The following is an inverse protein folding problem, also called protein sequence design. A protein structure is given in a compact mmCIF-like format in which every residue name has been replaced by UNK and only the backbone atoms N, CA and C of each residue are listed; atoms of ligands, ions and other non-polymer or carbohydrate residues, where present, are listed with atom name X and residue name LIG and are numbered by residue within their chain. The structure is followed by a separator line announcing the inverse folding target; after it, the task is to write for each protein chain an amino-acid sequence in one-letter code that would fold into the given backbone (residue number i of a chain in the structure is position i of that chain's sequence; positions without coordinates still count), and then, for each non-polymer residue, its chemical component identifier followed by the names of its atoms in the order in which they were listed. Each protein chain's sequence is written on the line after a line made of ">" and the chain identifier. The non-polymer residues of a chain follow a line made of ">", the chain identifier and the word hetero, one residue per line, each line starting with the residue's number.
data_IF_635296284245
#
_entry.id   IF_635296284245
#
_cell.length_a   1.000
_cell.length_b   1.000
_cell.length_c   1.000
_cell.angle_alpha   90.00
_cell.angle_beta   90.00
_cell.angle_gamma   90.00
#
_symmetry.space_group_name_H-M   'P 1'
#
loop_
_entity.id
_entity.type
_entity.pdbx_description
1 polymer ?
#
# COMPACT_ATOMS: atom_id res chain seq x y z
N UNK A 1 33.63 17.52 18.16
CA UNK A 1 33.63 18.58 18.09
C UNK A 1 35.04 18.63 19.18
N UNK A 2 35.85 19.63 18.53
CA UNK A 2 37.28 19.93 19.06
C UNK A 2 36.65 20.87 20.38
N UNK A 3 36.45 20.47 21.57
CA UNK A 3 36.65 21.03 22.69
C UNK A 3 37.46 22.81 23.03
N UNK A 4 36.63 23.79 23.05
CA UNK A 4 37.12 24.89 22.78
C UNK A 4 37.91 25.44 24.25
N UNK A 5 37.83 24.87 25.24
CA UNK A 5 38.71 24.92 26.85
C UNK A 5 40.21 24.08 26.86
N UNK A 6 40.38 22.39 26.03
CA UNK A 6 41.63 22.31 25.33
C UNK A 6 42.21 23.21 24.71
N UNK A 7 42.07 24.21 23.61
CA UNK A 7 42.23 24.70 22.74
C UNK A 7 43.16 26.17 23.63
N UNK A 8 42.83 26.67 24.58
CA UNK A 8 42.51 27.41 25.17
C UNK A 8 44.07 27.06 26.75
N UNK A 9 44.16 25.55 26.73
CA UNK A 9 44.53 25.39 27.39
C UNK A 9 46.25 24.89 27.04
N UNK A 10 45.97 24.73 26.03
CA UNK A 10 47.21 24.23 25.15
C UNK A 10 48.38 25.36 24.52
N UNK A 11 47.28 26.25 24.34
CA UNK A 11 47.61 27.72 24.19
C UNK A 11 48.86 27.94 25.37
N UNK A 12 47.89 28.02 26.69
CA UNK A 12 48.66 28.62 27.85
C UNK A 12 49.91 27.81 27.80
N UNK A 13 50.14 26.78 27.91
CA UNK A 13 51.38 25.83 27.97
C UNK A 13 52.08 26.03 27.13
N UNK A 14 51.76 26.25 25.82
CA UNK A 14 53.14 26.93 25.25
C UNK A 14 53.49 28.28 25.08
N UNK A 15 52.77 28.64 25.29
CA UNK A 15 53.03 30.03 25.96
C UNK A 15 53.70 30.18 27.02
N UNK A 16 53.44 29.79 27.88
CA UNK A 16 54.42 29.59 29.09
C UNK A 16 55.80 29.08 29.17
N UNK A 17 55.63 27.71 27.94
CA UNK A 17 57.08 27.40 27.89
C UNK A 17 57.96 28.08 26.96
N UNK A 18 57.11 29.21 26.43
CA UNK A 18 58.13 30.03 25.29
C UNK A 18 58.31 31.41 25.96
N UNK A 19 57.58 31.58 27.08
CA UNK A 19 58.16 32.69 27.94
C UNK A 19 59.51 31.88 28.85
N UNK A 20 59.52 31.24 29.60
CA UNK A 20 60.39 30.41 29.98
C UNK A 20 61.66 30.23 28.93
N UNK A 21 61.70 29.91 28.15
CA UNK A 21 62.51 29.34 27.29
C UNK A 21 63.07 31.17 27.05
N UNK A 22 62.26 32.17 26.76
CA UNK A 22 62.93 33.19 26.42
C UNK A 22 63.90 33.86 27.63
N UNK A 23 63.42 33.86 28.62
CA UNK A 23 63.82 34.51 30.23
C UNK A 23 64.84 33.87 30.05
N UNK A 24 65.27 32.37 29.76
CA UNK A 24 65.94 31.41 30.04
C UNK A 24 67.83 31.96 29.16
N UNK A 25 66.83 32.28 27.35
CA UNK A 25 68.17 32.50 27.07
C UNK A 25 68.28 34.05 27.08
N UNK A 26 67.50 35.05 27.38
CA UNK A 26 67.85 37.08 27.96
C UNK A 26 68.99 36.54 29.34
N UNK A 27 68.65 35.42 29.61
CA UNK A 27 69.76 35.30 31.39
C UNK A 27 71.26 35.03 30.75
N UNK A 28 70.79 33.95 29.23
CA UNK A 28 72.35 33.49 28.89
C UNK A 28 73.08 34.69 28.05
N UNK A 29 72.68 35.25 27.80
CA UNK A 29 72.69 36.78 26.81
C UNK A 29 73.51 37.88 27.85
N UNK A 30 72.72 38.13 28.89
CA UNK A 30 72.88 38.93 30.14
C UNK A 30 74.30 38.57 30.86
N UNK A 31 73.95 37.29 30.91
CA UNK A 31 76.01 36.19 31.50
C UNK A 31 76.73 36.95 31.10
N UNK A 32 76.55 37.04 29.46
CA UNK A 32 77.97 36.70 28.33
C UNK A 32 77.81 38.46 28.31
N UNK A 33 77.10 39.28 28.50
CA UNK A 33 77.16 40.75 28.87
C UNK A 33 77.94 41.08 30.02
N UNK A 34 77.83 40.93 31.03
CA UNK A 34 77.90 41.10 31.77
C UNK A 34 79.37 40.88 32.17
N UNK A 35 79.91 39.52 32.42
CA UNK A 35 81.15 39.20 32.27
C UNK A 35 81.86 40.35 31.19
N UNK A 36 81.44 40.95 29.83
CA UNK A 36 82.36 42.27 28.84
C UNK A 36 82.44 43.13 29.25
N UNK A 37 82.02 43.73 30.71
CA UNK A 37 81.26 45.12 31.20
C UNK A 37 82.18 45.70 32.63
N UNK A 38 83.10 46.37 32.21
CA UNK A 38 84.21 46.39 33.76
C UNK A 38 83.06 46.78 34.70
N UNK A 39 82.01 47.58 35.38
CA UNK A 39 81.06 48.15 35.77
C UNK A 39 80.19 47.23 36.61
N UNK A 40 79.98 46.24 36.08
CA UNK A 40 79.10 44.72 36.12
C UNK A 40 79.85 43.24 36.77
N UNK A 41 81.23 43.65 36.93
CA UNK A 41 82.10 42.72 37.69
C UNK A 41 81.14 42.15 38.82
N UNK A 42 80.35 42.88 39.51
CA UNK A 42 79.79 42.25 40.64
C UNK A 42 78.35 41.20 40.47
N UNK A 43 77.99 41.13 39.33
CA UNK A 43 77.40 40.41 39.04
C UNK A 43 77.39 38.89 38.50
N UNK A 44 79.06 38.99 38.10
CA UNK A 44 79.50 37.76 37.92
C UNK A 44 79.50 36.54 38.67
N UNK A 45 79.00 36.83 39.77
CA UNK A 45 79.17 35.91 40.80
C UNK A 45 78.13 34.98 41.14
N UNK A 46 77.11 34.95 40.51
CA UNK A 46 76.12 34.13 40.01
C UNK A 46 75.38 33.34 38.73
N UNK A 47 75.43 32.09 39.02
CA UNK A 47 75.64 31.48 37.23
C UNK A 47 74.75 31.55 36.65
N UNK A 48 74.49 32.77 35.66
CA UNK A 48 73.34 33.39 35.16
C UNK A 48 73.26 32.48 34.16
N UNK A 49 74.67 32.11 33.17
CA UNK A 49 73.69 30.60 31.96
C UNK A 49 73.56 29.41 32.67
N UNK A 50 73.81 29.06 33.36
CA UNK A 50 74.00 27.96 33.95
C UNK A 50 71.78 27.89 34.35
N UNK A 51 71.40 28.97 34.74
CA UNK A 51 70.07 28.56 35.17
C UNK A 51 69.40 29.29 34.07
N UNK A 52 69.69 30.07 32.88
CA UNK A 52 69.27 30.37 32.04
C UNK A 52 69.06 28.76 31.16
N UNK A 53 70.17 28.01 31.20
CA UNK A 53 70.53 26.92 30.44
C UNK A 53 69.68 25.94 31.13
N UNK A 54 69.15 25.55 32.38
CA UNK A 54 68.47 24.91 32.85
C UNK A 54 66.80 25.10 32.56
N UNK A 55 66.51 26.74 32.65
CA UNK A 55 65.26 27.12 32.43
C UNK A 55 64.63 26.75 30.67
N UNK A 56 65.40 26.70 29.60
CA UNK A 56 65.25 26.18 28.60
C UNK A 56 65.60 24.67 28.18
N UNK A 57 66.30 24.47 28.84
CA UNK A 57 66.14 22.52 28.69
C UNK A 57 64.81 22.01 29.48
N UNK A 58 64.38 22.64 30.43
CA UNK A 58 63.42 22.42 31.38
C UNK A 58 61.80 22.77 30.37
N UNK A 59 61.94 23.73 29.75
CA UNK A 59 60.74 24.48 28.68
C UNK A 59 60.87 23.53 27.28
N UNK A 60 61.93 23.10 26.82
CA UNK A 60 62.19 22.04 25.90
C UNK A 60 61.61 20.52 26.15
N UNK A 61 61.79 19.99 27.17
CA UNK A 61 61.37 18.83 28.14
C UNK A 61 59.84 19.03 28.08
N UNK A 62 59.47 19.79 28.56
CA UNK A 62 58.13 20.08 29.09
C UNK A 62 57.30 20.40 28.01
N UNK A 63 57.60 20.59 27.52
CA UNK A 63 56.87 20.95 25.54
C UNK A 63 56.79 19.66 25.08
N UNK A 64 58.28 18.72 24.92
CA UNK A 64 58.24 17.18 24.46
C UNK A 64 57.49 16.49 25.48
N UNK A 65 57.30 15.88 26.92
CA UNK A 65 56.53 15.48 27.37
C UNK A 65 55.10 15.55 26.98
N UNK A 66 54.45 17.06 27.34
CA UNK A 66 53.46 17.02 26.74
C UNK A 66 52.66 16.70 25.49
N UNK A 67 53.37 16.93 24.53
CA UNK A 67 52.95 16.45 23.35
C UNK A 67 53.36 14.82 23.17
N UNK A 68 54.28 14.24 23.57
CA UNK A 68 54.23 12.57 23.79
C UNK A 68 52.71 11.79 24.43
N UNK A 69 52.31 12.99 25.66
CA UNK A 69 51.69 12.28 26.59
C UNK A 69 50.04 12.50 26.02
N UNK A 70 49.88 13.46 25.56
CA UNK A 70 48.66 14.15 24.67
C UNK A 70 48.04 12.90 23.64
N UNK A 71 49.39 12.83 22.96
CA UNK A 71 49.52 11.94 21.54
C UNK A 71 49.22 10.49 22.02
N UNK A 72 49.45 9.87 23.02
CA UNK A 72 49.22 8.67 23.50
C UNK A 72 47.59 8.37 24.35
N UNK A 73 47.20 9.97 25.25
CA UNK A 73 45.87 10.01 25.18
C UNK A 73 45.04 9.59 24.17
N UNK A 74 45.19 11.09 23.34
CA UNK A 74 44.41 10.66 22.25
C UNK A 74 44.17 9.32 21.62
N UNK A 75 45.42 8.74 21.54
CA UNK A 75 45.43 7.04 20.97
C UNK A 75 44.37 6.28 21.51
N UNK A 76 44.95 6.34 23.41
CA UNK A 76 44.33 5.19 24.01
C UNK A 76 42.62 5.84 24.21
N UNK A 77 42.09 6.73 24.16
CA UNK A 77 40.58 7.54 24.03
C UNK A 77 39.71 6.69 22.74
N UNK A 78 40.63 7.13 21.74
CA UNK A 78 40.11 6.64 20.40
C UNK A 78 39.81 5.28 20.75
N UNK A 79 41.10 4.46 21.25
CA UNK A 79 40.50 2.83 21.23
C UNK A 79 39.71 2.84 22.22
N UNK A 80 39.39 3.66 23.70
CA UNK A 80 38.75 3.05 24.29
C UNK A 80 37.10 3.31 24.10
N UNK A 81 36.97 4.56 22.90
CA UNK A 81 35.52 4.74 22.40
C UNK A 81 35.24 3.79 21.69
N UNK A 82 36.45 3.22 20.57
CA UNK A 82 36.22 2.19 19.65
C UNK A 82 35.61 0.83 20.25
N UNK A 83 36.39 0.38 21.40
CA UNK A 83 36.12 -0.61 22.38
C UNK A 83 34.33 -0.83 22.63
N UNK A 84 34.14 0.34 23.33
CA UNK A 84 33.38 0.83 24.19
C UNK A 84 31.85 0.50 23.09
N UNK A 85 32.48 1.41 21.76
CA UNK A 85 30.86 0.78 20.99
C UNK A 85 31.12 0.24 20.28
N UNK A 86 32.33 -0.81 20.00
CA UNK A 86 32.10 -2.57 19.28
C UNK A 86 31.65 -3.42 20.55
N UNK A 87 31.75 -3.35 21.59
CA UNK A 87 30.96 -3.90 23.11
C UNK A 87 29.21 -3.74 23.02
N UNK A 88 29.43 -2.42 22.53
CA UNK A 88 27.97 -2.16 23.09
C UNK A 88 26.69 -2.16 21.58
N UNK A 89 27.75 -2.47 20.19
CA UNK A 89 27.10 -2.40 19.42
C UNK A 89 26.20 -3.67 19.39
N UNK A 90 26.71 -5.10 19.70
CA UNK A 90 25.45 -5.65 19.96
C UNK A 90 23.98 -5.38 20.50
N UNK A 91 24.51 -5.25 22.02
CA UNK A 91 22.88 -4.78 22.85
C UNK A 91 21.89 -3.58 22.04
N UNK A 92 22.81 -2.33 21.30
CA UNK A 92 22.24 -1.55 20.38
C UNK A 92 21.62 -2.31 19.36
N UNK A 93 21.99 -3.35 18.86
CA UNK A 93 21.06 -3.94 17.61
C UNK A 93 20.25 -4.99 18.18
N UNK A 94 20.12 -5.71 19.51
CA UNK A 94 19.66 -6.20 19.97
C UNK A 94 18.26 -5.44 20.67
N UNK A 95 18.29 -4.40 21.24
CA UNK A 95 17.13 -3.44 21.41
C UNK A 95 16.70 -2.66 20.61
N UNK A 96 17.08 -2.42 19.56
CA UNK A 96 16.51 -1.92 18.06
C UNK A 96 15.67 -3.18 17.54
N UNK A 97 16.26 -4.39 17.23
CA UNK A 97 15.41 -5.65 17.11
C UNK A 97 14.02 -5.96 18.18
N UNK A 98 14.55 -5.66 19.52
CA UNK A 98 13.54 -5.74 20.57
C UNK A 98 12.28 -4.52 20.29
N UNK A 99 12.90 -3.59 19.76
CA UNK A 99 11.78 -1.86 19.41
C UNK A 99 11.01 -2.27 18.53
N UNK A 100 11.81 -2.83 17.68
CA UNK A 100 11.22 -3.05 16.03
C UNK A 100 9.80 -4.67 16.20
N UNK A 101 10.61 -5.17 17.20
CA UNK A 101 9.52 -6.56 17.47
C UNK A 101 8.54 -6.63 18.11
N UNK A 102 8.88 -5.75 19.07
CA UNK A 102 7.37 -5.56 20.53
C UNK A 102 6.73 -3.73 20.51
N UNK A 103 7.57 -2.39 19.76
CA UNK A 103 7.49 -1.83 19.99
C UNK A 103 6.30 -0.59 18.92
N UNK A 104 4.87 -0.86 19.09
CA UNK A 104 4.20 -0.37 18.06
C UNK A 104 4.75 1.21 17.68
N UNK A 105 4.53 1.69 19.23
CA UNK A 105 4.52 3.11 19.03
C UNK A 105 5.93 3.86 18.89
N UNK A 106 7.14 3.04 19.29
CA UNK A 106 8.36 3.35 19.37
C UNK A 106 8.69 3.36 17.57
N UNK A 107 8.39 2.21 16.97
CA UNK A 107 8.17 1.80 14.97
C UNK A 107 7.51 3.45 14.45
N UNK A 108 6.19 3.92 15.22
CA UNK A 108 5.10 5.35 14.79
C UNK A 108 6.08 6.28 14.67
N UNK A 109 7.10 6.81 15.54
CA UNK A 109 7.91 7.60 15.49
C UNK A 109 8.87 7.70 14.60
N UNK A 110 9.54 6.06 14.50
CA UNK A 110 10.78 6.81 13.86
C UNK A 110 10.97 6.05 12.70
N UNK A 111 10.03 5.25 11.78
CA UNK A 111 9.93 4.77 10.93
C UNK A 111 8.85 5.43 9.33
N UNK A 112 9.59 5.68 8.48
CA UNK A 112 8.71 5.73 7.29
C UNK A 112 8.44 4.64 6.14
N UNK A 113 7.16 4.89 5.75
CA UNK A 113 6.62 4.09 4.73
C UNK A 113 7.68 2.73 4.40
N UNK A 114 8.64 2.87 3.60
CA UNK A 114 9.78 2.79 2.73
C UNK A 114 10.61 1.70 4.01
N UNK A 115 10.87 2.23 4.94
CA UNK A 115 11.83 1.20 6.23
C UNK A 115 10.76 0.38 6.57
N UNK A 116 9.52 0.66 7.07
CA UNK A 116 8.75 -0.48 6.98
C UNK A 116 8.37 -1.66 5.76
N UNK A 117 8.02 -1.23 4.28
CA UNK A 117 8.31 -1.87 3.46
C UNK A 117 9.54 -2.95 3.54
N UNK A 118 10.35 -2.37 3.43
CA UNK A 118 11.89 -3.24 3.69
C UNK A 118 11.72 -4.21 4.80
N UNK A 119 11.36 -3.59 5.85
CA UNK A 119 11.25 -5.04 7.12
C UNK A 119 10.32 -5.98 6.81
N UNK A 120 9.45 -5.54 6.65
CA UNK A 120 8.44 -6.77 6.11
C UNK A 120 8.99 -7.26 4.91
N UNK A 121 9.57 -7.33 3.61
CA UNK A 121 10.08 -7.98 2.81
C UNK A 121 11.28 -8.55 3.07
N UNK A 122 12.00 -8.03 4.00
CA UNK A 122 13.34 -8.83 4.09
C UNK A 122 12.75 -10.32 5.47
N UNK A 123 11.93 -9.86 6.56
CA UNK A 123 11.27 -10.73 7.28
C UNK A 123 10.68 -11.87 6.80
N UNK A 124 10.00 -11.87 5.63
CA UNK A 124 9.09 -12.42 4.65
C UNK A 124 10.47 -13.53 3.85
N UNK A 125 11.75 -12.53 3.06
CA UNK A 125 12.06 -13.67 2.60
C UNK A 125 13.06 -14.86 3.28
N UNK A 126 13.15 -13.84 4.84
CA UNK A 126 13.77 -15.03 5.83
C UNK A 126 12.96 -15.94 6.10
N UNK A 127 11.48 -16.27 6.43
CA UNK A 127 10.52 -16.86 6.42
C UNK A 127 10.46 -17.64 5.57
N UNK A 128 10.04 -17.56 4.17
CA UNK A 128 9.86 -18.53 2.87
C UNK A 128 11.43 -18.74 2.56
N UNK A 129 13.02 -18.45 2.42
CA UNK A 129 14.30 -19.09 1.79
C UNK A 129 14.03 -18.65 0.60
N UNK A 130 13.19 -17.64 0.33
CA UNK A 130 13.31 -17.70 -1.32
C UNK A 130 13.04 -16.23 -1.04
N UNK A 131 13.66 -15.11 -1.66
CA UNK A 131 14.27 -13.37 -1.45
C UNK A 131 13.02 -12.84 -2.54
N UNK A 132 13.35 -13.56 -4.04
CA UNK A 132 12.59 -13.16 -5.63
C UNK A 132 11.22 -13.24 -4.82
N UNK A 133 10.54 -14.27 -4.82
CA UNK A 133 9.36 -14.73 -4.39
C UNK A 133 8.70 -14.11 -3.15
N UNK A 134 9.41 -13.95 -2.05
CA UNK A 134 9.10 -12.99 -1.15
C UNK A 134 8.98 -11.28 -1.42
N UNK A 135 9.49 -11.23 -2.17
CA UNK A 135 9.34 -9.63 -2.90
C UNK A 135 8.13 -9.25 -3.97
N UNK A 136 8.06 -10.21 -4.63
CA UNK A 136 6.45 -10.61 -5.13
C UNK A 136 5.48 -10.41 -4.78
N UNK A 137 5.05 -11.49 -3.73
CA UNK A 137 4.09 -11.54 -2.69
C UNK A 137 4.06 -10.68 -1.78
N UNK A 138 5.09 -9.53 -1.14
CA UNK A 138 4.85 -8.69 -0.78
C UNK A 138 4.04 -7.37 -1.53
N UNK A 139 4.70 -7.05 -3.16
CA UNK A 139 4.38 -5.97 -3.66
C UNK A 139 2.65 -6.40 -3.94
N UNK A 140 2.42 -7.71 -4.13
CA UNK A 140 0.76 -7.84 -4.29
C UNK A 140 0.63 -7.98 -3.15
N UNK A 141 0.26 -7.98 -2.05
CA UNK A 141 -0.20 -7.84 -0.47
C UNK A 141 -0.26 -6.14 -0.90
N UNK A 142 1.39 -5.65 -0.47
CA UNK A 142 1.32 -4.05 -0.68
C UNK A 142 -0.11 -3.27 -1.70
N UNK A 143 0.04 -3.74 -2.55
CA UNK A 143 -0.50 -2.72 -4.13
C UNK A 143 -2.22 -3.31 -3.16
N UNK A 144 -2.82 -4.72 -3.36
CA UNK A 144 -4.40 -5.03 -2.77
C UNK A 144 -4.53 -4.77 -1.61
N UNK A 145 -3.87 -4.28 -0.30
CA UNK A 145 -3.95 -4.02 1.03
C UNK A 145 -3.95 -3.21 1.88
N UNK A 146 -2.14 -3.05 1.54
CA UNK A 146 -1.72 -1.86 2.23
C UNK A 146 -2.08 -0.33 1.84
N UNK A 147 -1.62 -0.35 0.29
CA UNK A 147 -2.21 0.71 -0.16
C UNK A 147 -3.85 1.17 -0.65
N UNK A 148 -4.72 0.19 -0.75
CA UNK A 148 -6.18 0.13 -0.83
C UNK A 148 -6.24 1.80 -0.12
N UNK A 149 -7.47 2.55 -0.55
CA UNK A 149 -7.76 3.84 0.27
C UNK A 149 -8.88 3.58 1.48
N UNK A 150 -9.82 2.14 1.13
CA UNK A 150 -10.92 2.12 1.63
C UNK A 150 -10.98 0.88 2.45
N UNK A 151 -11.34 0.48 3.42
CA UNK A 151 -11.65 -1.00 3.25
C UNK A 151 -13.06 -1.05 3.79
N UNK A 152 -13.51 -2.20 3.13
CA UNK A 152 -15.59 -2.22 3.33
C UNK A 152 -15.26 -3.54 4.08
N UNK A 153 -16.57 -3.65 5.35
CA UNK A 153 -17.21 -4.16 6.23
C UNK A 153 -18.66 -4.91 5.69
N UNK A 154 -18.95 -6.29 6.00
CA UNK A 154 -20.47 -6.60 5.72
C UNK A 154 -20.78 -6.35 4.85
N UNK A 155 -20.09 -6.65 3.35
CA UNK A 155 -20.95 -6.25 2.19
C UNK A 155 -21.90 -7.62 1.70
N UNK A 156 -23.35 -6.61 1.54
CA UNK A 156 -23.95 -7.45 0.58
C UNK A 156 -24.54 -7.52 -0.76
N UNK A 157 -24.36 -8.25 -1.29
CA UNK A 157 -24.68 -7.75 -3.18
C UNK A 157 -26.22 -8.86 -3.44
N UNK A 158 -27.22 -7.58 -3.57
CA UNK A 158 -28.38 -8.73 -4.02
C UNK A 158 -28.46 -8.15 -5.77
N UNK A 159 -28.50 -9.08 -6.38
CA UNK A 159 -28.84 -9.72 -7.76
C UNK A 159 -29.64 -10.16 -8.24
N UNK A 160 -30.35 -9.37 -8.71
CA UNK A 160 -31.69 -10.19 -9.89
C UNK A 160 -31.45 -10.14 -11.40
N UNK A 161 -31.65 -11.30 -12.05
CA UNK A 161 -31.54 -11.16 -13.22
C UNK A 161 -33.21 -11.17 -13.93
N UNK A 162 -33.71 -10.51 -14.76
CA UNK A 162 -35.10 -10.59 -15.42
C UNK A 162 -34.79 -10.47 -17.13
N UNK A 163 -35.72 -11.20 -17.74
CA UNK A 163 -35.74 -10.87 -19.46
C UNK A 163 -35.41 -9.65 -19.71
N UNK A 164 -35.25 -9.18 -20.50
CA UNK A 164 -35.46 -8.05 -21.18
C UNK A 164 -36.22 -8.40 -22.45
N UNK A 165 -37.68 -7.79 -21.85
CA UNK A 165 -39.21 -7.95 -22.47
C UNK A 165 -38.35 -7.08 -24.12
N UNK A 166 -37.41 -7.34 -25.29
CA UNK A 166 -38.34 -7.27 -26.32
C UNK A 166 -39.24 -7.63 -26.44
N UNK A 167 -40.31 -6.91 -27.53
CA UNK A 167 -41.20 -7.83 -28.06
C UNK A 167 -41.18 -8.65 -29.04
N UNK A 168 -41.25 -9.50 -29.35
CA UNK A 168 -41.01 -10.72 -29.90
C UNK A 168 -41.88 -10.30 -31.45
N UNK A 169 -41.12 -8.97 -32.23
CA UNK A 169 -41.91 -9.32 -33.46
C UNK A 169 -42.30 -10.24 -34.30
N UNK A 170 -43.32 -9.94 -34.59
CA UNK A 170 -43.61 -11.51 -35.56
C UNK A 170 -42.62 -11.88 -36.80
N UNK A 171 -41.96 -12.45 -36.37
CA UNK A 171 -41.10 -12.51 -37.58
C UNK A 171 -41.85 -13.81 -38.42
N UNK A 172 -42.52 -13.33 -39.74
CA UNK A 172 -43.43 -13.89 -40.37
C UNK A 172 -42.21 -14.27 -41.59
N UNK A 173 -41.46 -15.47 -41.32
CA UNK A 173 -40.61 -15.81 -42.52
C UNK A 173 -38.63 -16.02 -42.36
N UNK A 174 -38.86 -17.01 -42.39
CA UNK A 174 -37.40 -17.68 -42.94
C UNK A 174 -35.93 -17.09 -42.53
N UNK A 175 -35.98 -16.73 -41.70
CA UNK A 175 -34.54 -15.88 -40.86
C UNK A 175 -33.73 -17.14 -40.39
N UNK A 176 -32.44 -17.18 -40.89
CA UNK A 176 -31.39 -18.38 -40.33
C UNK A 176 -31.03 -17.72 -38.83
N UNK A 177 -31.03 -19.46 -38.42
CA UNK A 177 -30.71 -19.35 -36.68
C UNK A 177 -30.07 -18.19 -36.63
N UNK A 178 -28.90 -17.37 -37.58
CA UNK A 178 -27.80 -16.42 -36.93
C UNK A 178 -28.32 -14.82 -37.27
N UNK A 179 -29.57 -14.78 -37.40
CA UNK A 179 -30.51 -13.68 -37.62
C UNK A 179 -31.64 -13.21 -36.46
N UNK A 180 -31.15 -13.85 -35.54
CA UNK A 180 -32.57 -14.06 -34.04
C UNK A 180 -32.03 -12.63 -33.55
N UNK A 181 -32.47 -11.91 -33.03
CA UNK A 181 -32.52 -10.60 -31.84
C UNK A 181 -31.36 -11.01 -30.69
N UNK A 182 -30.29 -11.46 -30.19
CA UNK A 182 -29.74 -11.30 -29.08
C UNK A 182 -30.77 -11.55 -27.38
N UNK A 183 -31.16 -12.15 -27.16
CA UNK A 183 -31.95 -12.32 -25.72
C UNK A 183 -30.90 -11.80 -24.59
N UNK A 184 -31.46 -10.44 -24.45
CA UNK A 184 -30.84 -10.00 -22.93
C UNK A 184 -31.57 -10.33 -21.89
N UNK A 185 -30.74 -10.11 -20.63
CA UNK A 185 -31.19 -10.30 -19.33
C UNK A 185 -30.93 -8.88 -18.74
N UNK A 186 -31.81 -8.23 -18.04
CA UNK A 186 -31.57 -7.00 -17.32
C UNK A 186 -31.22 -7.53 -15.96
N UNK A 187 -29.75 -7.04 -15.28
CA UNK A 187 -29.19 -7.26 -14.32
C UNK A 187 -29.36 -6.07 -13.48
N UNK A 188 -29.95 -5.89 -12.47
CA UNK A 188 -30.52 -5.37 -10.99
C UNK A 188 -29.07 -5.60 -10.39
N UNK A 189 -28.15 -4.56 -9.90
CA UNK A 189 -27.35 -5.34 -8.45
C UNK A 189 -27.64 -4.09 -7.63
N UNK A 190 -27.87 -5.24 -6.37
CA UNK A 190 -27.51 -3.17 -5.32
C UNK A 190 -26.72 -3.85 -4.40
N UNK A 191 -25.88 -2.84 -4.02
CA UNK A 191 -24.55 -3.55 -2.74
C UNK A 191 -25.18 -2.64 -1.73
N UNK A 192 -24.53 -3.35 -0.85
CA UNK A 192 -24.36 -2.44 0.90
C UNK A 192 -23.39 -2.79 1.19
N UNK A 193 -22.41 -1.75 1.89
CA UNK A 193 -21.11 -2.40 3.02
C UNK A 193 -21.79 -0.98 3.68
N UNK A 194 -20.44 -1.23 4.55
CA UNK A 194 -20.51 -0.35 6.02
C UNK A 194 -18.43 0.47 5.58
N UNK A 195 -18.15 1.25 5.48
CA UNK A 195 -17.01 1.69 5.24
C UNK A 195 -16.52 3.52 5.65
N UNK A 196 -15.54 3.67 6.49
CA UNK A 196 -15.20 4.65 6.11
C UNK A 196 -14.29 5.50 5.33
N UNK A 197 -14.93 6.36 5.16
CA UNK A 197 -14.89 7.04 3.43
C UNK A 197 -13.83 7.39 3.07
N UNK A 198 -12.79 7.57 2.33
CA UNK A 198 -11.73 8.72 2.11
C UNK A 198 -11.77 9.65 0.83
N UNK A 199 -13.13 9.16 0.07
CA UNK A 199 -13.60 10.24 -0.96
C UNK A 199 -14.61 10.70 -0.82
N UNK A 200 -15.29 11.90 -0.92
CA UNK A 200 -15.91 12.83 -1.03
C UNK A 200 -17.58 12.23 -1.90
N UNK A 201 -16.39 11.52 -2.99
CA UNK A 201 -17.71 11.57 -4.41
C UNK A 201 -17.48 9.38 -4.71
N UNK A 202 -18.47 9.58 -5.21
CA UNK A 202 -18.08 7.84 -5.50
C UNK A 202 -18.97 7.93 -7.18
N UNK A 203 -17.62 7.49 -8.35
CA UNK A 203 -18.21 7.92 -9.12
C UNK A 203 -18.47 6.22 -10.10
N UNK A 204 -19.57 6.09 -10.88
CA UNK A 204 -19.76 5.03 -11.79
C UNK A 204 -19.52 5.15 -12.91
N UNK A 205 -18.78 4.70 -13.90
CA UNK A 205 -18.64 4.43 -15.09
C UNK A 205 -19.14 3.65 -16.29
N UNK A 206 -19.61 3.44 -16.98
CA UNK A 206 -20.11 2.49 -18.13
C UNK A 206 -19.52 3.17 -19.46
N UNK A 207 -18.25 2.43 -20.20
CA UNK A 207 -17.48 2.88 -21.13
C UNK A 207 -17.32 1.68 -22.23
N UNK A 208 -17.26 2.37 -23.57
CA UNK A 208 -16.93 1.14 -24.91
C UNK A 208 -15.61 1.17 -25.59
N UNK A 209 -14.90 2.10 -24.70
CA UNK A 209 -13.07 2.42 -25.22
C UNK A 209 -12.50 1.83 -24.14
N UNK A 210 -11.47 1.42 -24.45
CA UNK A 210 -10.67 0.62 -23.51
C UNK A 210 -9.38 1.69 -22.79
N UNK A 211 -9.10 2.30 -23.63
CA UNK A 211 -7.82 3.76 -23.29
C UNK A 211 -8.80 4.29 -22.56
N UNK A 212 -10.04 4.91 -22.60
CA UNK A 212 -11.20 5.91 -21.63
C UNK A 212 -11.50 5.22 -20.47
N UNK A 213 -11.79 3.69 -20.69
CA UNK A 213 -11.44 3.37 -19.20
C UNK A 213 -10.63 3.19 -18.55
N UNK A 214 -9.03 2.61 -18.71
CA UNK A 214 -8.44 2.53 -18.49
C UNK A 214 -7.70 4.33 -17.45
N UNK A 215 -7.96 5.16 -18.68
CA UNK A 215 -7.48 6.88 -18.14
C UNK A 215 -8.18 7.13 -17.00
N UNK A 216 -9.42 6.85 -16.93
CA UNK A 216 -10.72 7.37 -16.06
C UNK A 216 -10.07 6.23 -14.61
N UNK A 217 -9.63 5.04 -14.88
CA UNK A 217 -9.64 3.94 -13.57
C UNK A 217 -8.36 4.69 -12.94
N UNK A 218 -7.65 5.01 -13.65
CA UNK A 218 -6.27 5.38 -13.00
C UNK A 218 -6.69 7.01 -12.33
N UNK A 219 -6.86 7.78 -13.05
CA UNK A 219 -6.98 9.40 -12.90
C UNK A 219 -7.75 9.40 -11.67
N UNK A 220 -9.00 9.00 -11.25
CA UNK A 220 -10.12 8.95 -10.67
C UNK A 220 -9.98 8.11 -9.18
N UNK A 221 -9.30 8.01 -8.82
CA UNK A 221 -9.64 7.02 -7.42
C UNK A 221 -11.32 7.35 -6.75
N UNK A 222 -11.45 6.02 -5.89
CA UNK A 222 -13.08 5.72 -5.60
C UNK A 222 -13.76 5.63 -6.73
N UNK A 223 -13.80 5.28 -8.44
CA UNK A 223 -14.59 5.08 -9.13
C UNK A 223 -14.75 3.51 -9.69
N UNK A 224 -16.52 3.25 -9.75
CA UNK A 224 -16.09 1.66 -10.37
C UNK A 224 -16.47 1.67 -11.73
N UNK A 225 -15.87 0.86 -12.52
CA UNK A 225 -15.63 1.39 -13.44
C UNK A 225 -16.12 -0.25 -14.59
N UNK A 226 -17.32 -0.02 -15.56
CA UNK A 226 -17.84 -1.26 -16.46
C UNK A 226 -17.35 -0.98 -17.54
N UNK A 227 -16.65 -1.75 -18.39
CA UNK A 227 -16.31 -1.77 -19.79
C UNK A 227 -17.75 -2.57 -20.45
N UNK A 228 -18.19 -1.59 -21.31
CA UNK A 228 -19.26 -2.39 -21.98
C UNK A 228 -19.33 -2.63 -23.46
N UNK A 229 -19.67 -4.02 -23.81
CA UNK A 229 -19.02 -4.02 -25.36
C UNK A 229 -21.13 -4.06 -25.91
N UNK A 230 -20.84 -2.98 -26.77
CA UNK A 230 -22.59 -2.91 -27.33
C UNK A 230 -22.97 -4.35 -28.18
N UNK A 231 -24.64 -4.11 -27.48
CA UNK A 231 -25.06 -5.38 -27.73
C UNK A 231 -26.63 -4.90 -28.14
N UNK A 232 -27.52 -5.68 -28.85
CA UNK A 232 -29.03 -5.87 -29.19
C UNK A 232 -28.77 -4.49 -29.54
N UNK A 233 -27.93 -3.20 -30.28
CA UNK A 233 -28.04 -2.18 -31.03
C UNK A 233 -28.14 -1.02 -29.32
N UNK A 234 -27.81 -1.53 -28.29
CA UNK A 234 -27.48 -0.81 -27.16
C UNK A 234 -26.07 -0.55 -26.89
N UNK A 235 -25.99 0.27 -26.34
CA UNK A 235 -24.24 1.42 -26.54
C UNK A 235 -24.00 1.72 -25.01
N UNK A 236 -23.09 1.81 -24.90
CA UNK A 236 -22.45 2.26 -23.44
C UNK A 236 -22.89 3.82 -22.88
N UNK A 237 -23.69 4.18 -23.98
CA UNK A 237 -23.85 5.79 -23.84
C UNK A 237 -25.04 5.99 -23.00
N UNK A 238 -26.26 4.48 -23.75
CA UNK A 238 -27.49 5.18 -23.34
C UNK A 238 -27.99 4.22 -22.09
N UNK A 239 -28.89 4.77 -21.34
CA UNK A 239 -29.35 4.54 -20.36
C UNK A 239 -29.89 2.63 -19.56
N UNK A 240 -30.49 2.19 -20.80
CA UNK A 240 -30.91 0.59 -20.67
C UNK A 240 -29.64 -0.24 -20.88
N UNK A 241 -28.13 0.51 -21.31
CA UNK A 241 -26.82 -0.33 -20.79
C UNK A 241 -26.26 -0.36 -19.60
N UNK A 242 -26.45 0.82 -18.59
CA UNK A 242 -26.09 0.73 -17.23
C UNK A 242 -27.02 2.17 -16.67
N UNK A 243 -27.30 2.11 -15.48
CA UNK A 243 -27.95 2.95 -14.80
C UNK A 243 -27.85 3.10 -13.28
N UNK A 244 -27.20 4.48 -12.97
CA UNK A 244 -27.09 3.83 -11.25
C UNK A 244 -28.56 4.57 -10.88
N UNK A 245 -29.48 3.26 -10.39
CA UNK A 245 -30.59 4.03 -9.74
C UNK A 245 -30.81 4.70 -8.53
N UNK A 246 -30.50 4.33 -7.33
CA UNK A 246 -30.43 4.89 -6.29
C UNK A 246 -29.01 4.77 -5.21
N UNK A 247 -28.88 5.64 -4.60
CA UNK A 247 -27.53 6.02 -3.73
C UNK A 247 -28.12 6.35 -2.18
N UNK A 248 -27.78 5.80 -1.20
CA UNK A 248 -28.12 6.21 -0.09
C UNK A 248 -26.37 6.33 0.79
N UNK A 249 -26.48 6.84 1.63
CA UNK A 249 -25.75 6.97 3.13
C UNK A 249 -26.33 6.97 4.29
N UNK A 250 -26.08 6.08 4.67
CA UNK A 250 -26.58 5.78 6.63
C UNK A 250 -28.26 5.68 6.18
N UNK A 251 -28.80 5.26 4.53
CA UNK A 251 -30.22 5.88 4.49
C UNK A 251 -30.63 7.00 3.71
N UNK A 252 -29.96 7.44 4.12
CA UNK A 252 -30.30 8.98 2.92
C UNK A 252 -29.94 9.31 2.23
N UNK A 253 -31.10 9.51 1.08
CA UNK A 253 -31.04 9.51 -0.52
C UNK A 253 -29.83 10.43 -0.57
N UNK A 254 -29.14 10.35 -2.17
CA UNK A 254 -28.17 11.17 -2.62
C UNK A 254 -28.23 11.12 -3.83
N UNK A 255 -28.60 12.93 -4.07
CA UNK A 255 -28.79 13.07 -5.42
C UNK A 255 -27.55 12.01 -6.95
N UNK A 256 -28.19 11.59 -7.76
CA UNK A 256 -27.33 11.35 -8.43
C UNK A 256 -26.99 12.21 -10.10
N UNK A 257 -25.90 12.50 -10.27
CA UNK A 257 -25.51 13.45 -11.56
C UNK A 257 -25.31 12.81 -12.56
N UNK A 258 -25.33 12.43 -13.56
CA UNK A 258 -24.67 11.94 -14.95
C UNK A 258 -24.49 13.30 -16.10
N UNK A 259 -23.48 12.62 -16.55
CA UNK A 259 -22.75 13.04 -17.24
C UNK A 259 -22.40 12.03 -18.64
N UNK A 260 -22.41 12.85 -20.38
CA UNK A 260 -21.91 12.03 -20.86
C UNK A 260 -20.59 12.24 -20.96
N UNK A 261 -19.83 10.90 -21.68
CA UNK A 261 -18.65 10.85 -21.88
C UNK A 261 -18.53 10.45 -23.55
N UNK A 262 -16.98 10.40 -23.84
CA UNK A 262 -16.48 10.52 -25.27
C UNK A 262 -17.42 8.81 -26.09
N UNK A 263 -17.47 8.02 -24.80
CA UNK A 263 -16.97 6.69 -25.29
C UNK A 263 -18.46 5.56 -24.24
N UNK A 264 -19.20 6.57 -23.77
CA UNK A 264 -19.96 6.52 -22.78
C UNK A 264 -20.91 7.15 -21.55
N UNK A 265 -21.18 6.68 -20.64
CA UNK A 265 -21.50 7.51 -18.94
C UNK A 265 -20.82 7.44 -17.94
N UNK A 266 -21.04 8.54 -17.26
CA UNK A 266 -20.35 8.87 -15.92
C UNK A 266 -21.37 9.42 -14.57
N UNK A 267 -21.59 8.45 -13.95
CA UNK A 267 -22.47 9.17 -13.16
C UNK A 267 -21.73 9.39 -11.72
N UNK A 268 -21.92 10.92 -10.98
CA UNK A 268 -21.07 11.13 -9.70
C UNK A 268 -22.27 11.22 -8.50
N UNK A 269 -21.89 10.69 -7.34
CA UNK A 269 -23.02 10.55 -5.87
C UNK A 269 -21.59 11.33 -4.87
N UNK A 270 -22.12 12.56 -3.98
CA UNK A 270 -21.78 13.35 -3.21
C UNK A 270 -21.97 12.08 -1.93
N UNK A 271 -21.02 12.12 -1.49
CA UNK A 271 -20.83 11.25 0.29
C UNK A 271 -21.44 12.42 1.12
N UNK A 272 -20.87 13.61 1.50
CA UNK A 272 -20.67 14.30 2.17
C UNK A 272 -19.64 14.13 2.70
N UNK A 273 -19.68 15.26 3.89
CA UNK A 273 -18.32 15.25 4.61
C UNK A 273 -18.02 14.32 5.18
N UNK A 274 -17.02 13.59 5.78
CA UNK A 274 -16.71 12.23 5.43
C UNK A 274 -17.04 12.42 7.79
N UNK A 275 -17.32 11.95 8.53
CA UNK A 275 -17.31 12.02 9.77
C UNK A 275 -15.72 12.68 10.05
N UNK A 276 -15.35 13.63 10.78
CA UNK A 276 -14.28 14.15 11.18
C UNK A 276 -13.52 12.98 12.58
N UNK A 277 -14.25 12.53 13.14
CA UNK A 277 -13.72 11.02 14.40
C UNK A 277 -13.41 9.70 13.43
N UNK A 278 -13.60 9.70 11.81
CA UNK A 278 -13.10 8.53 11.56
C UNK A 278 -14.28 7.46 12.08
N UNK A 279 -15.55 7.72 11.88
CA UNK A 279 -16.69 6.87 11.97
C UNK A 279 -17.07 5.97 11.11
N UNK A 280 -17.51 5.38 11.00
CA UNK A 280 -17.95 4.53 9.48
C UNK A 280 -19.24 4.69 9.62
N UNK A 281 -19.66 4.66 8.25
CA UNK A 281 -20.72 4.90 7.59
C UNK A 281 -21.23 3.53 6.66
N UNK A 282 -22.29 3.48 6.74
CA UNK A 282 -23.04 2.37 5.10
C UNK A 282 -23.32 3.16 4.33
N UNK A 283 -22.78 2.49 3.07
CA UNK A 283 -23.24 3.15 1.49
C UNK A 283 -24.08 1.92 0.96
N UNK A 284 -25.29 2.29 0.43
CA UNK A 284 -25.80 1.53 -0.51
C UNK A 284 -26.08 1.92 -1.64
N UNK A 285 -26.10 1.37 -3.09
CA UNK A 285 -26.04 1.72 -4.15
C UNK A 285 -27.12 0.74 -5.04
N UNK A 286 -27.98 0.87 -5.81
CA UNK A 286 -28.11 0.15 -7.20
C UNK A 286 -27.46 0.24 -8.49
N UNK A 287 -27.74 0.28 -8.76
CA UNK A 287 -27.91 -0.29 -10.28
C UNK A 287 -28.16 -1.33 -11.26
N UNK A 288 -28.36 -0.84 -13.10
CA UNK A 288 -28.78 -1.43 -13.32
C UNK A 288 -28.12 -1.90 -14.86
N UNK A 289 -27.86 -2.91 -15.08
CA UNK A 289 -27.25 -3.45 -16.48
C UNK A 289 -27.77 -4.35 -17.36
N UNK A 290 -27.08 -4.47 -18.55
CA UNK A 290 -27.53 -5.85 -19.20
C UNK A 290 -26.32 -6.44 -20.10
N UNK A 291 -26.87 -7.63 -19.71
CA UNK A 291 -26.04 -9.22 -20.08
C UNK A 291 -26.66 -9.89 -21.33
N UNK A 292 -25.61 -10.66 -22.30
CA UNK A 292 -26.47 -11.37 -22.77
C UNK A 292 -26.75 -12.72 -22.38
N UNK A 293 -27.79 -13.51 -22.36
CA UNK A 293 -28.50 -14.74 -22.10
C UNK A 293 -27.26 -15.82 -22.34
N UNK A 294 -26.71 -15.55 -23.68
CA UNK A 294 -25.92 -17.03 -23.89
C UNK A 294 -24.61 -16.44 -23.88
N UNK A 295 -24.13 -15.26 -23.10
CA UNK A 295 -23.00 -15.12 -22.15
C UNK A 295 -22.68 -15.99 -20.93
N UNK A 296 -23.52 -16.35 -20.59
CA UNK A 296 -23.84 -17.44 -19.22
C UNK A 296 -22.73 -17.39 -17.97
N UNK A 297 -22.28 -15.78 -17.84
CA UNK A 297 -21.42 -15.34 -16.81
C UNK A 297 -21.91 -14.00 -16.53
N UNK A 298 -22.23 -14.06 -15.33
CA UNK A 298 -22.52 -13.08 -14.56
C UNK A 298 -20.77 -12.72 -13.14
N UNK A 299 -19.92 -11.97 -13.25
CA UNK A 299 -18.55 -11.61 -12.18
C UNK A 299 -18.96 -10.79 -11.52
N UNK A 300 -19.00 -10.77 -10.33
CA UNK A 300 -18.71 -9.95 -9.22
C UNK A 300 -17.57 -9.37 -8.53
N UNK A 301 -17.61 -8.59 -8.96
CA UNK A 301 -15.56 -8.36 -8.68
C UNK A 301 -15.63 -7.58 -7.08
N UNK A 302 -14.59 -7.65 -6.11
CA UNK A 302 -14.17 -6.89 -5.51
C UNK A 302 -13.07 -6.30 -5.54
N UNK A 303 -13.85 -5.15 -5.83
CA UNK A 303 -12.57 -3.64 -5.81
C UNK A 303 -12.32 -2.81 -4.65
N UNK A 304 -12.10 -3.27 -3.76
CA UNK A 304 -11.59 -3.01 -1.77
C UNK A 304 -11.52 -3.57 -1.16
N UNK A 305 -10.68 -4.20 -0.42
CA UNK A 305 -10.08 -4.98 0.41
C UNK A 305 -11.78 -5.29 1.33
N UNK A 306 -12.13 -6.23 1.20
CA UNK A 306 -13.62 -6.59 2.26
C UNK A 306 -13.79 -7.71 3.46
N UNK A 307 -14.30 -7.29 4.69
CA UNK A 307 -14.25 -8.03 5.32
C UNK A 307 -15.34 -8.83 5.60
N UNK A 308 -16.30 -10.25 4.81
CA UNK A 308 -17.32 -10.38 5.51
C UNK A 308 -17.99 -9.69 3.92
N UNK A 309 -18.33 -10.60 3.04
CA UNK A 309 -19.27 -10.59 1.95
C UNK A 309 -20.15 -11.44 1.29
N UNK A 310 -21.28 -11.14 1.77
CA UNK A 310 -22.39 -11.94 0.78
C UNK A 310 -22.79 -11.67 -0.54
N UNK A 311 -23.35 -12.85 -1.49
CA UNK A 311 -23.89 -12.50 -2.72
C UNK A 311 -24.21 -13.29 -3.06
N UNK A 312 -25.86 -12.45 -3.29
CA UNK A 312 -27.00 -13.48 -3.69
C UNK A 312 -27.17 -13.19 -5.40
N UNK A 313 -27.81 -14.46 -6.00
CA UNK A 313 -28.31 -14.11 -7.25
C UNK A 313 -29.51 -14.73 -7.12
N UNK A 314 -30.53 -13.54 -7.62
CA UNK A 314 -32.08 -14.18 -7.98
C UNK A 314 -31.87 -14.49 -9.40
N UNK A 315 -32.53 -15.30 -9.80
CA UNK A 315 -32.38 -15.91 -11.19
C UNK A 315 -34.31 -16.39 -11.57
N UNK A 316 -35.16 -16.25 -11.02
CA UNK A 316 -36.35 -16.95 -10.60
C UNK A 316 -37.17 -16.96 -11.60
N UNK A 317 -37.19 -15.43 -12.79
CA UNK A 317 -37.88 -14.82 -14.08
C UNK A 317 -36.86 -15.47 -14.84
N UNK A 318 -36.40 -15.45 -15.29
CA UNK A 318 -35.53 -16.09 -15.94
C UNK A 318 -35.16 -17.94 -16.58
N UNK A 319 -34.98 -18.09 -17.54
CA UNK A 319 -35.33 -19.72 -18.17
C UNK A 319 -34.29 -19.98 -17.92
N UNK A 320 -33.45 -20.12 -16.78
CA UNK A 320 -32.33 -20.45 -16.18
C UNK A 320 -32.88 -22.13 -15.74
N UNK A 321 -32.14 -23.18 -16.37
CA UNK A 321 -32.10 -24.39 -15.80
C UNK A 321 -31.60 -24.89 -14.11
N UNK A 322 -30.02 -24.06 -14.25
CA UNK A 322 -29.15 -24.42 -13.60
C UNK A 322 -27.76 -23.56 -13.68
N UNK A 323 -27.74 -22.54 -11.98
CA UNK A 323 -26.50 -22.17 -11.54
C UNK A 323 -25.57 -22.80 -10.82
N UNK A 324 -23.91 -22.43 -11.77
CA UNK A 324 -22.85 -22.87 -11.09
C UNK A 324 -21.96 -21.64 -10.98
N UNK A 325 -21.31 -21.91 -9.44
CA UNK A 325 -20.50 -20.74 -8.90
C UNK A 325 -19.28 -20.95 -9.03
N UNK A 326 -18.84 -19.86 -9.40
CA UNK A 326 -17.20 -19.89 -9.57
C UNK A 326 -16.71 -19.30 -8.20
N UNK A 327 -15.80 -19.63 -7.26
CA UNK A 327 -15.39 -18.89 -6.63
C UNK A 327 -13.88 -18.30 -6.73
N UNK A 328 -13.81 -17.38 -7.06
CA UNK A 328 -12.26 -16.75 -6.82
C UNK A 328 -11.73 -16.20 -6.20
N UNK A 329 -12.15 -16.43 -5.02
CA UNK A 329 -11.79 -15.81 -3.69
C UNK A 329 -10.53 -16.82 -2.81
N UNK A 330 -9.29 -16.18 -3.23
CA UNK A 330 -8.10 -17.06 -2.84
C UNK A 330 -7.86 -16.58 -1.14
N UNK A 331 -8.50 -17.67 -0.63
CA UNK A 331 -7.82 -17.60 0.52
C UNK A 331 -8.04 -19.36 1.10
N UNK A 332 -7.19 -19.17 2.78
CA UNK A 332 -7.47 -20.61 3.10
C UNK A 332 -8.95 -21.04 3.81
N UNK A 333 -9.66 -19.68 3.63
CA UNK A 333 -11.21 -20.48 4.55
C UNK A 333 -12.03 -20.92 2.61
N UNK A 334 -13.15 -21.46 2.90
CA UNK A 334 -13.69 -21.99 1.74
C UNK A 334 -14.86 -20.71 2.22
N UNK A 335 -15.78 -20.66 0.78
CA UNK A 335 -17.09 -20.18 0.92
C UNK A 335 -18.03 -20.52 0.88
N UNK A 336 -19.51 -20.46 1.31
CA UNK A 336 -20.45 -21.10 1.52
C UNK A 336 -21.03 -21.44 1.04
N UNK A 337 -21.87 -21.67 -0.07
CA UNK A 337 -22.99 -21.91 -1.04
C UNK A 337 -24.06 -22.67 -0.69
N UNK A 338 -25.23 -21.77 -0.91
CA UNK A 338 -26.28 -21.92 -0.36
C UNK A 338 -27.29 -22.02 -1.28
N UNK A 339 -28.10 -22.98 -2.03
CA UNK A 339 -29.57 -22.70 -3.02
C UNK A 339 -30.36 -23.22 -2.65
N UNK A 340 -31.57 -21.74 -3.24
CA UNK A 340 -33.04 -22.41 -2.68
C UNK A 340 -33.07 -23.82 -3.32
N UNK A 341 -34.26 -24.69 -2.23
CA UNK A 341 -34.56 -25.87 -2.56
C UNK A 341 -35.64 -25.67 -3.36
N UNK A 342 -35.80 -26.87 -4.37
CA UNK A 342 -36.24 -26.99 -5.08
C UNK A 342 -37.79 -26.63 -4.98
N UNK A 343 -38.10 -27.08 -3.67
CA UNK A 343 -39.78 -26.97 -3.06
C UNK A 343 -39.88 -25.82 -2.73
N UNK A 344 -39.12 -24.35 -2.88
CA UNK A 344 -39.22 -23.64 -2.67
C UNK A 344 -39.98 -22.83 -4.01
N UNK A 345 -41.11 -21.72 -3.94
CA UNK A 345 -40.98 -20.65 -5.17
C UNK A 345 -39.78 -19.85 -5.01
N UNK A 346 -39.08 -19.69 -6.53
CA UNK A 346 -37.97 -18.33 -6.09
C UNK A 346 -37.07 -19.61 -6.65
N UNK A 347 -35.78 -18.60 -7.43
CA UNK A 347 -34.39 -19.70 -7.86
C UNK A 347 -33.44 -18.54 -7.36
N UNK A 348 -32.73 -18.67 -6.35
CA UNK A 348 -31.34 -17.99 -6.01
C UNK A 348 -30.18 -18.98 -5.72
N UNK A 349 -29.36 -18.47 -5.76
CA UNK A 349 -28.03 -19.06 -5.36
C UNK A 349 -27.50 -17.60 -4.55
N UNK A 350 -27.00 -18.06 -2.95
CA UNK A 350 -26.12 -17.35 -2.55
C UNK A 350 -24.69 -17.87 -1.82
N UNK A 351 -23.89 -17.03 -1.99
CA UNK A 351 -22.53 -17.11 -1.73
C UNK A 351 -22.15 -16.12 -0.48
N UNK A 352 -21.43 -17.16 0.30
CA UNK A 352 -21.36 -16.40 2.34
C UNK A 352 -19.73 -16.63 2.00
N UNK A 353 -18.86 -15.29 2.27
CA UNK A 353 -17.31 -15.31 3.00
C UNK A 353 -17.36 -14.63 3.99
N UNK A 354 -16.59 -14.95 4.85
CA UNK A 354 -16.81 -14.82 6.34
C UNK A 354 -15.06 -13.64 6.40
N UNK A 355 -14.34 -14.23 5.75
CA UNK A 355 -12.94 -13.66 6.18
C UNK A 355 -12.48 -12.42 5.00
N UNK A 356 -11.15 -11.75 4.87
CA UNK A 356 -10.95 -10.64 3.83
C UNK A 356 -10.59 -11.11 2.66
N UNK A 357 -11.63 -10.78 1.60
CA UNK A 357 -11.51 -10.74 0.50
C UNK A 357 -11.09 -9.42 -0.21
N UNK A 358 -9.78 -9.41 -1.38
CA UNK A 358 -8.82 -8.06 -1.83
C UNK A 358 -9.69 -8.33 -3.48
N UNK A 359 -9.14 -7.07 -3.66
CA UNK A 359 -9.42 -6.81 -4.74
C UNK A 359 -8.73 -7.81 -6.35
N UNK A 360 -9.54 -7.36 -7.13
CA UNK A 360 -9.35 -8.93 -8.23
C UNK A 360 -9.87 -10.26 -8.42
N UNK A 361 -10.31 -10.62 -6.62
CA UNK A 361 -10.89 -11.60 -6.41
C UNK A 361 -12.54 -11.29 -6.42
N UNK A 362 -13.66 -12.34 -6.58
CA UNK A 362 -14.64 -12.31 -6.74
C UNK A 362 -15.70 -13.42 -6.88
N UNK A 363 -16.96 -13.36 -7.53
CA UNK A 363 -17.82 -14.14 -7.33
C UNK A 363 -17.99 -15.00 -8.56
N UNK A 364 -17.92 -15.60 -9.60
CA UNK A 364 -18.91 -15.87 -10.80
C UNK A 364 -19.82 -16.59 -10.79
N UNK A 365 -20.98 -16.40 -11.42
CA UNK A 365 -22.09 -17.14 -11.89
C UNK A 365 -22.27 -17.44 -13.36
N UNK A 366 -22.04 -18.52 -13.85
CA UNK A 366 -22.30 -19.44 -14.71
C UNK A 366 -23.22 -20.16 -15.15
N UNK A 367 -24.79 -20.04 -16.03
CA UNK A 367 -26.10 -20.76 -16.22
C UNK A 367 -25.92 -21.34 -17.61
N UNK A 368 -27.08 -22.45 -17.19
CA UNK A 368 -27.33 -22.75 -18.62
C UNK A 368 -29.30 -22.73 -18.39
N UNK A 369 -29.41 -22.57 -19.70
CA UNK A 369 -30.65 -22.00 -20.17
C UNK A 369 -31.30 -23.23 -20.35
N UNK A 370 -32.68 -23.48 -20.35
CA UNK A 370 -33.32 -24.59 -20.38
C UNK A 370 -33.30 -25.12 -21.75
N UNK A 371 -34.02 -23.80 -22.58
CA UNK A 371 -33.49 -24.33 -24.32
C UNK A 371 -32.32 -25.20 -24.75
N UNK A 372 -31.08 -25.17 -24.10
CA UNK A 372 -29.74 -25.56 -24.65
C UNK A 372 -30.11 -26.93 -24.13
N UNK A 373 -30.15 -27.32 -22.91
CA UNK A 373 -30.52 -28.41 -22.42
C UNK A 373 -31.71 -29.68 -23.68
N UNK A 374 -32.50 -29.27 -23.77
CA UNK A 374 -33.45 -29.69 -24.94
C UNK A 374 -32.85 -30.22 -26.06
N UNK A 375 -31.83 -28.76 -26.58
CA UNK A 375 -31.34 -28.66 -28.16
C UNK A 375 -30.29 -29.69 -28.05
N UNK A 376 -29.77 -30.34 -26.80
CA UNK A 376 -28.56 -31.08 -26.88
C UNK A 376 -29.49 -32.45 -26.23
N UNK A 377 -30.34 -32.75 -25.67
CA UNK A 377 -31.26 -34.18 -25.67
C UNK A 377 -31.59 -34.66 -27.07
N UNK A 378 -32.00 -33.38 -27.71
CA UNK A 378 -32.32 -33.73 -29.14
C UNK A 378 -31.50 -34.71 -30.09
N UNK A 379 -29.86 -33.48 -29.52
CA UNK A 379 -29.36 -33.93 -30.70
C UNK A 379 -28.74 -35.46 -30.22
N UNK A 380 -28.51 -35.70 -28.89
CA UNK A 380 -28.16 -36.97 -28.59
C UNK A 380 -29.11 -38.00 -28.67
N UNK A 381 -30.20 -37.88 -28.83
CA UNK A 381 -31.69 -38.87 -29.70
C UNK A 381 -31.29 -39.48 -30.90
N UNK A 382 -30.84 -38.56 -31.83
CA UNK A 382 -30.98 -38.19 -33.17
C UNK A 382 -29.89 -39.39 -33.37
N UNK A 383 -28.56 -38.83 -33.08
CA UNK A 383 -27.28 -39.74 -32.88
C UNK A 383 -27.54 -41.34 -32.52
N UNK A 384 -28.20 -41.45 -31.43
CA UNK A 384 -28.07 -42.84 -31.08
C UNK A 384 -29.10 -43.65 -32.00
N UNK A 385 -30.36 -42.93 -32.82
CA UNK A 385 -31.24 -43.36 -33.62
C UNK A 385 -30.18 -43.53 -35.11
N UNK A 386 -29.42 -42.46 -35.31
CA UNK A 386 -28.49 -42.76 -36.87
C UNK A 386 -27.14 -43.73 -36.57
N UNK A 387 -27.02 -44.75 -35.71
CA UNK A 387 -25.85 -45.77 -35.74
C UNK A 387 -26.66 -46.76 -36.12
N UNK A 388 -25.76 -47.32 -37.51
CA UNK A 388 -26.58 -48.62 -38.02
C UNK A 388 -26.73 -50.10 -36.88
#
# INVERSE_FOLDING_TARGET
>A
MHDPLQRIIKLQTIVAAIIVASIGVALMIFDQQASQSPDMQWLGFFPWSEVGGTLLVAAVLGLGLDYFTNKDKEAADTERLRRVLQESAPAMRDAVIDGFAFGHDDLARVSNPDVLDNVVRNSLALRIGDADFAAEVYNDIRDQAVRAPERWHDARVEIQLSPLGIPRGTAHGGASAHDQPESLFVVTVRWEYTVIPRFHTRRFACLSDKDEYRDLVEEFDGTSAWYFTPKGGIDASQRDAFEVVQFTVDGEERAIRRAERKSGQLYSVSIGTPPDDGSPVRISYTYRTITAERGHLLYVDIEQPTRGIEVELDYGDCDIERVSVLDLIASSRATRVERTPASVPGRSVRVAFDGWAFPRSGVGFVWVSSQQTEDRTVELSDRQHSRP
#
